data_IF_688127387126
#
_entry.id   IF_688127387126
#
_cell.length_a   1.000
_cell.length_b   1.000
_cell.length_c   1.000
_cell.angle_alpha   90.00
_cell.angle_beta   90.00
_cell.angle_gamma   90.00
#
_symmetry.space_group_name_H-M   'P 1'
#
loop_
_entity.id
_entity.type
_entity.pdbx_description
1 polymer ?
#
# COMPACT_ATOMS: atom_id res chain seq x y z
N UNK A 1 5.41 -22.54 -17.53
CA UNK A 1 4.63 -21.50 -17.64
C UNK A 1 3.69 -22.06 -18.62
N UNK A 2 2.43 -22.68 -17.69
CA UNK A 2 1.82 -23.42 -18.83
C UNK A 2 0.23 -23.04 -19.32
N UNK A 3 0.33 -22.56 -20.77
CA UNK A 3 -0.85 -21.81 -21.16
C UNK A 3 -1.95 -23.58 -21.65
N UNK A 4 -2.05 -24.33 -20.84
CA UNK A 4 -3.85 -25.19 -20.71
C UNK A 4 -5.02 -24.45 -20.74
N UNK A 5 -5.31 -24.14 -21.96
CA UNK A 5 -7.03 -23.76 -21.89
C UNK A 5 -7.20 -22.86 -22.89
N UNK A 6 -6.40 -21.84 -23.50
CA UNK A 6 -6.22 -20.67 -23.89
C UNK A 6 -7.26 -19.42 -23.19
N UNK A 7 -7.31 -19.55 -21.70
CA UNK A 7 -7.49 -18.66 -20.74
C UNK A 7 -6.27 -17.81 -20.78
N UNK A 8 -6.38 -16.35 -21.07
CA UNK A 8 -5.31 -15.71 -19.81
C UNK A 8 -5.44 -15.64 -19.01
N UNK A 9 -4.13 -17.13 -18.33
CA UNK A 9 -3.82 -17.37 -17.05
C UNK A 9 -2.66 -16.21 -16.63
N UNK A 10 -2.69 -14.92 -17.29
CA UNK A 10 -1.96 -13.92 -16.61
C UNK A 10 -2.55 -13.37 -15.32
N UNK A 11 -1.65 -13.25 -14.34
CA UNK A 11 -2.06 -12.50 -12.78
C UNK A 11 -2.44 -11.29 -13.56
N UNK A 12 -3.37 -11.00 -14.34
CA UNK A 12 -4.13 -9.53 -14.36
C UNK A 12 -5.17 -10.13 -14.56
N UNK A 13 -5.82 -10.24 -14.88
CA UNK A 13 -7.33 -10.98 -15.08
C UNK A 13 -7.96 -10.91 -13.62
N UNK A 14 -8.84 -9.92 -13.52
CA UNK A 14 -9.39 -8.99 -12.93
C UNK A 14 -10.25 -10.02 -11.82
N UNK A 15 -11.13 -10.77 -11.74
CA UNK A 15 -11.53 -12.43 -11.39
C UNK A 15 -10.54 -13.18 -10.60
N UNK A 16 -9.15 -13.10 -11.18
CA UNK A 16 -8.25 -14.34 -10.81
C UNK A 16 -7.55 -13.78 -9.80
N UNK A 17 -7.03 -12.64 -10.23
CA UNK A 17 -6.58 -11.91 -9.14
C UNK A 17 -6.82 -11.43 -7.75
N UNK A 18 -8.63 -11.42 -7.85
CA UNK A 18 -9.29 -10.96 -6.87
C UNK A 18 -9.99 -12.23 -5.72
N UNK A 19 -9.72 -13.53 -6.25
CA UNK A 19 -9.85 -14.63 -6.14
C UNK A 19 -8.39 -15.58 -5.21
N UNK A 20 -7.44 -15.03 -6.01
CA UNK A 20 -5.96 -15.42 -5.22
C UNK A 20 -5.97 -14.27 -4.00
N UNK A 21 -6.18 -12.53 -3.94
CA UNK A 21 -6.90 -12.31 -2.84
C UNK A 21 -7.30 -12.56 -1.67
N UNK A 22 -8.35 -13.05 -2.10
CA UNK A 22 -9.18 -13.45 -1.28
C UNK A 22 -8.67 -14.74 -0.15
N UNK A 23 -7.94 -15.65 -0.91
CA UNK A 23 -7.45 -16.66 -0.28
C UNK A 23 -8.25 -17.48 0.54
N UNK A 24 -9.52 -18.01 -0.94
CA UNK A 24 -11.30 -18.26 -0.38
C UNK A 24 -10.58 -19.77 0.35
N UNK A 25 -9.79 -20.33 -0.74
CA UNK A 25 -9.18 -21.70 0.53
C UNK A 25 -8.27 -22.11 1.30
N UNK A 26 -7.93 -21.00 1.78
CA UNK A 26 -7.08 -20.86 2.79
C UNK A 26 -7.12 -19.71 3.96
N UNK A 27 -8.44 -20.11 4.66
CA UNK A 27 -9.25 -19.24 5.52
C UNK A 27 -9.09 -17.76 5.69
N UNK A 28 -8.91 -17.25 4.25
CA UNK A 28 -9.00 -16.08 3.60
C UNK A 28 -7.93 -15.53 3.82
N UNK A 29 -6.81 -16.48 3.99
CA UNK A 29 -5.02 -15.98 3.99
C UNK A 29 -4.43 -15.53 2.65
N UNK A 30 -3.71 -14.79 2.45
CA UNK A 30 -3.02 -14.47 0.78
C UNK A 30 -2.26 -16.29 0.22
N UNK A 31 -2.77 -17.18 -0.67
CA UNK A 31 -1.62 -18.01 -0.57
C UNK A 31 -1.72 -18.10 -2.52
N UNK A 32 -0.49 -18.28 -2.95
CA UNK A 32 -0.39 -18.62 -4.25
C UNK A 32 -1.16 -20.61 -4.82
N UNK A 33 -0.69 -21.06 -3.67
CA UNK A 33 -1.15 -22.60 -4.18
C UNK A 33 -2.19 -23.46 -4.28
N UNK A 34 -3.36 -22.76 -3.29
CA UNK A 34 -4.99 -22.82 -4.08
C UNK A 34 -5.72 -22.67 -4.95
N UNK A 35 -4.55 -21.30 -5.48
CA UNK A 35 -5.23 -20.58 -6.61
C UNK A 35 -4.84 -21.60 -8.10
N UNK A 36 -3.39 -21.90 -7.95
CA UNK A 36 -2.85 -22.78 -8.96
C UNK A 36 -3.40 -24.18 -8.89
N UNK A 37 -4.12 -24.87 -8.12
CA UNK A 37 -4.92 -26.06 -7.70
C UNK A 37 -5.83 -25.92 -8.61
N UNK A 38 -6.90 -24.57 -8.37
CA UNK A 38 -8.07 -24.49 -8.30
C UNK A 38 -8.20 -24.21 -10.46
N UNK A 39 -7.12 -23.43 -10.82
CA UNK A 39 -6.75 -23.44 -12.19
C UNK A 39 -6.16 -24.99 -12.88
N UNK A 40 -5.73 -25.80 -12.34
CA UNK A 40 -5.52 -26.96 -12.90
C UNK A 40 -6.67 -27.84 -12.59
N UNK A 41 -7.72 -27.73 -11.80
CA UNK A 41 -8.89 -28.68 -11.90
C UNK A 41 -10.24 -28.10 -12.21
N UNK A 42 -10.17 -26.76 -12.70
CA UNK A 42 -11.58 -25.68 -13.19
C UNK A 42 -11.50 -26.76 -14.85
N UNK A 43 -12.98 -27.17 -14.71
CA UNK A 43 -13.42 -28.14 -15.84
C UNK A 43 -14.57 -27.47 -16.44
N UNK A 44 -14.78 -25.82 -16.04
CA UNK A 44 -15.56 -25.02 -16.80
C UNK A 44 -15.48 -24.22 -18.07
N UNK A 45 -16.56 -23.98 -18.48
CA UNK A 45 -15.88 -23.11 -19.84
C UNK A 45 -14.94 -22.01 -19.67
N UNK A 46 -14.23 -21.96 -20.48
CA UNK A 46 -13.26 -20.42 -20.07
C UNK A 46 -13.45 -19.11 -20.48
N UNK A 47 -14.63 -19.04 -21.11
CA UNK A 47 -15.55 -17.71 -21.11
C UNK A 47 -16.52 -17.59 -20.18
N UNK A 48 -16.52 -18.28 -19.28
CA UNK A 48 -17.19 -17.80 -17.33
C UNK A 48 -16.76 -17.97 -16.51
N UNK A 49 -14.73 -18.60 -16.69
CA UNK A 49 -14.45 -18.23 -15.57
C UNK A 49 -14.03 -16.92 -14.67
N UNK A 50 -14.05 -15.72 -15.32
CA UNK A 50 -13.99 -14.90 -14.55
C UNK A 50 -15.31 -14.35 -14.14
N UNK A 51 -16.83 -14.59 -14.22
CA UNK A 51 -18.12 -15.17 -13.73
C UNK A 51 -18.00 -15.74 -12.50
N UNK A 52 -17.66 -17.29 -12.95
CA UNK A 52 -16.96 -18.11 -11.23
C UNK A 52 -16.68 -17.14 -10.48
N UNK A 53 -15.22 -17.15 -10.70
CA UNK A 53 -14.65 -16.68 -9.52
C UNK A 53 -15.30 -14.87 -9.03
N UNK A 54 -15.93 -14.39 -9.47
CA UNK A 54 -16.44 -12.75 -8.99
C UNK A 54 -17.55 -13.70 -7.80
N UNK A 55 -18.37 -14.51 -8.44
CA UNK A 55 -19.83 -15.68 -7.91
C UNK A 55 -19.25 -15.68 -5.98
N UNK A 56 -18.12 -17.11 -6.43
CA UNK A 56 -17.33 -17.25 -5.09
C UNK A 56 -16.89 -15.91 -4.40
N UNK A 57 -15.99 -14.69 -4.63
CA UNK A 57 -15.47 -13.71 -4.39
C UNK A 57 -17.21 -12.95 -3.66
N UNK A 58 -18.08 -12.79 -3.99
CA UNK A 58 -19.33 -12.29 -3.50
C UNK A 58 -19.99 -13.39 -2.27
N UNK A 59 -20.08 -14.40 -2.82
CA UNK A 59 -20.38 -15.52 -1.79
C UNK A 59 -19.88 -15.16 -0.22
N UNK A 60 -18.62 -15.38 -0.69
CA UNK A 60 -17.47 -15.42 0.52
C UNK A 60 -17.74 -13.99 0.92
N UNK A 61 -17.65 -13.05 0.67
CA UNK A 61 -17.75 -11.72 1.10
C UNK A 61 -18.93 -11.61 2.33
N UNK A 62 -19.81 -12.23 1.22
CA UNK A 62 -21.00 -12.50 2.53
C UNK A 62 -21.47 -12.87 3.62
N UNK A 63 -20.56 -14.03 3.65
CA UNK A 63 -20.28 -15.44 4.05
C UNK A 63 -19.49 -15.14 5.34
N UNK A 64 -18.77 -14.50 5.16
CA UNK A 64 -17.60 -14.37 5.84
C UNK A 64 -17.02 -12.72 6.69
N UNK A 65 -18.07 -12.13 6.33
CA UNK A 65 -18.11 -10.87 6.51
C UNK A 65 -16.98 -10.20 7.68
N UNK A 66 -17.30 -10.85 8.87
CA UNK A 66 -16.68 -10.40 10.01
C UNK A 66 -15.34 -11.12 10.47
N UNK A 67 -15.08 -11.67 9.50
CA UNK A 67 -13.86 -12.28 9.48
C UNK A 67 -12.71 -11.18 8.90
N UNK A 68 -13.12 -10.50 8.38
CA UNK A 68 -12.27 -9.25 7.06
C UNK A 68 -11.41 -8.40 8.04
N UNK A 69 -12.48 -8.01 8.79
CA UNK A 69 -11.35 -6.91 10.01
C UNK A 69 -9.84 -7.58 10.83
N UNK A 70 -10.13 -8.76 10.94
CA UNK A 70 -9.23 -9.36 11.15
C UNK A 70 -7.91 -9.74 10.54
N UNK A 71 -8.17 -10.42 9.36
CA UNK A 71 -7.79 -10.20 8.14
C UNK A 71 -6.65 -9.20 7.49
N UNK A 72 -7.73 -8.23 8.01
CA UNK A 72 -6.88 -6.59 6.93
C UNK A 72 -5.48 -6.65 7.78
N UNK A 73 -4.94 -6.43 8.52
CA UNK A 73 -3.84 -6.21 9.56
C UNK A 73 -2.84 -6.85 8.86
N UNK A 74 -3.10 -8.10 8.53
CA UNK A 74 -2.23 -9.26 7.97
C UNK A 74 -1.72 -9.42 6.26
N UNK A 75 -2.99 -8.77 5.72
CA UNK A 75 -2.53 -8.41 4.02
C UNK A 75 -1.83 -7.38 3.84
N UNK A 76 -2.26 -6.37 4.98
CA UNK A 76 -1.69 -4.74 5.21
C UNK A 76 0.03 -4.75 5.53
N UNK A 77 0.45 -5.88 6.33
CA UNK A 77 1.93 -6.30 6.50
C UNK A 77 2.06 -7.22 5.12
N UNK A 78 1.77 -7.87 5.04
CA UNK A 78 2.14 -8.25 3.65
C UNK A 78 2.54 -7.52 2.42
N UNK A 79 1.68 -6.67 2.21
CA UNK A 79 1.76 -5.46 1.56
C UNK A 79 3.00 -4.94 1.90
N UNK A 80 2.85 -4.67 2.81
CA UNK A 80 3.50 -2.52 3.27
C UNK A 80 5.17 -3.03 3.72
N UNK A 81 4.43 -4.20 5.25
CA UNK A 81 5.63 -4.66 5.65
C UNK A 81 7.06 -5.31 5.51
N UNK A 82 7.24 -5.76 4.24
CA UNK A 82 8.12 -6.41 3.32
C UNK A 82 9.02 -5.31 2.25
N UNK A 83 9.69 -4.52 3.09
CA UNK A 83 10.85 -4.07 2.03
C UNK A 83 11.25 -3.83 1.03
N UNK A 84 11.57 -5.25 0.74
CA UNK A 84 11.77 -6.10 -0.81
C UNK A 84 10.51 -5.88 -1.78
N UNK A 85 9.29 -5.42 -1.60
CA UNK A 85 8.34 -4.78 -2.30
C UNK A 85 8.19 -3.89 -2.61
N UNK A 86 9.08 -2.57 -2.51
CA UNK A 86 8.44 -1.41 -2.55
C UNK A 86 8.95 -1.34 -4.18
N UNK A 87 8.24 -0.90 -5.27
CA UNK A 87 8.42 -0.90 -7.09
C UNK A 87 9.54 -0.63 -7.53
N UNK A 88 10.49 0.63 -6.58
CA UNK A 88 11.87 0.80 -6.71
C UNK A 88 12.32 -0.27 -6.65
N UNK A 89 12.43 -1.23 -5.24
CA UNK A 89 13.03 -2.07 -5.45
C UNK A 89 12.98 -3.09 -5.97
N UNK A 90 11.74 -3.54 -6.28
CA UNK A 90 11.28 -4.51 -7.18
C UNK A 90 11.79 -4.15 -8.69
N UNK A 91 11.70 -2.77 -9.69
CA UNK A 91 12.53 -2.76 -10.39
C UNK A 91 14.00 -3.49 -10.39
N UNK A 92 14.74 -2.63 -9.32
CA UNK A 92 16.03 -2.85 -9.53
C UNK A 92 16.57 -4.41 -9.37
N UNK A 93 15.87 -5.09 -8.37
CA UNK A 93 15.82 -6.66 -8.65
C UNK A 93 15.74 -6.97 -9.61
N UNK A 94 14.92 -7.10 -10.80
CA UNK A 94 14.41 -7.36 -11.73
C UNK A 94 15.70 -6.80 -12.89
N UNK A 95 16.28 -5.47 -12.60
CA UNK A 95 17.34 -4.83 -13.78
C UNK A 95 18.57 -5.62 -13.59
N UNK A 96 18.85 -5.98 -12.20
CA UNK A 96 20.39 -6.99 -11.44
C UNK A 96 19.70 -8.56 -11.63
N UNK A 97 18.61 -8.99 -11.67
CA UNK A 97 18.55 -10.52 -12.23
C UNK A 97 19.88 -11.25 -13.03
N UNK A 98 20.58 -11.94 -12.61
CA UNK A 98 21.44 -12.72 -13.50
C UNK A 98 20.12 -13.25 -14.33
N UNK A 99 20.99 -13.38 -15.77
CA UNK A 99 20.41 -13.54 -17.22
C UNK A 99 20.90 -15.03 -17.08
N UNK A 100 21.15 -15.20 -17.84
CA UNK A 100 21.60 -16.93 -18.31
C UNK A 100 23.00 -16.90 -17.58
N UNK A 101 24.30 -15.96 -17.72
CA UNK A 101 24.87 -16.03 -16.32
C UNK A 101 24.90 -15.77 -15.03
N UNK A 102 25.32 -17.18 -14.67
CA UNK A 102 25.48 -17.54 -13.24
C UNK A 102 26.08 -16.70 -12.33
N UNK A 103 27.04 -15.83 -12.62
CA UNK A 103 27.09 -14.39 -11.93
C UNK A 103 26.27 -13.39 -11.52
N UNK A 104 25.93 -13.28 -9.94
CA UNK A 104 25.31 -12.10 -9.72
C UNK A 104 25.43 -10.56 -10.21
N UNK A 105 24.81 -10.04 -10.91
CA UNK A 105 25.31 -8.63 -10.70
C UNK A 105 26.30 -7.90 -10.00
N UNK A 106 27.01 -7.01 -9.96
CA UNK A 106 28.01 -6.06 -9.03
C UNK A 106 27.09 -5.60 -8.47
N UNK A 107 26.21 -4.52 -8.48
CA UNK A 107 25.13 -3.76 -8.52
C UNK A 107 24.36 -4.52 -7.10
N UNK A 108 24.39 -5.37 -7.30
CA UNK A 108 23.11 -6.72 -6.24
C UNK A 108 23.21 -6.61 -4.53
N UNK A 109 24.86 -6.45 -4.58
CA UNK A 109 24.68 -5.87 -3.37
C UNK A 109 24.78 -5.00 -2.84
N UNK A 110 24.26 -3.90 -3.10
CA UNK A 110 23.27 -2.65 -2.33
C UNK A 110 21.96 -2.55 -2.96
N UNK A 111 21.49 -3.85 -3.24
CA UNK A 111 19.98 -3.88 -3.43
C UNK A 111 19.32 -3.62 -1.54
N UNK A 112 20.30 -4.35 -0.49
CA UNK A 112 19.96 -4.45 0.56
C UNK A 112 19.90 -3.43 1.46
N UNK A 113 20.87 -2.51 1.73
CA UNK A 113 20.82 -1.17 1.98
C UNK A 113 19.85 0.20 1.29
N UNK A 114 19.73 -0.04 0.16
CA UNK A 114 19.14 0.95 -0.98
C UNK A 114 17.80 0.36 -0.50
N UNK A 115 16.49 -0.91 -0.10
CA UNK A 115 15.61 -1.18 0.65
C UNK A 115 15.27 -0.74 1.53
N UNK A 116 16.57 -0.82 2.79
CA UNK A 116 16.19 -0.18 4.35
C UNK A 116 16.08 1.25 3.94
N UNK A 117 16.56 2.14 3.07
CA UNK A 117 16.69 3.39 2.71
C UNK A 117 15.58 3.48 2.23
N UNK A 118 14.47 2.76 1.16
CA UNK A 118 13.55 2.93 0.63
C UNK A 118 12.61 3.03 2.17
N UNK A 119 12.50 1.87 2.78
CA UNK A 119 11.38 1.23 4.01
C UNK A 119 11.21 2.52 4.75
N UNK A 120 12.53 3.40 5.39
CA UNK A 120 12.51 4.77 5.91
C UNK A 120 11.87 5.91 5.63
N UNK A 121 12.18 5.89 4.57
CA UNK A 121 11.99 7.15 3.48
C UNK A 121 9.89 6.61 3.47
N UNK A 122 9.70 5.79 3.21
CA UNK A 122 8.46 5.67 2.94
C UNK A 122 7.66 5.85 4.81
N UNK A 123 7.87 5.27 5.61
CA UNK A 123 8.10 5.52 6.71
C UNK A 123 7.55 6.90 7.06
N UNK A 124 8.37 8.02 6.72
CA UNK A 124 8.68 9.26 6.97
C UNK A 124 7.18 9.57 6.19
N UNK A 125 7.11 9.66 5.18
CA UNK A 125 6.12 9.96 4.39
C UNK A 125 4.75 9.61 5.22
N UNK A 126 4.47 8.32 5.30
CA UNK A 126 3.03 8.03 5.94
C UNK A 126 3.37 9.05 7.51
N UNK A 127 4.48 8.86 8.55
CA UNK A 127 4.01 10.19 9.37
C UNK A 127 3.78 11.35 8.98
N UNK A 128 4.57 11.83 8.02
CA UNK A 128 3.72 13.18 7.19
C UNK A 128 2.70 13.22 6.74
N UNK A 129 1.99 12.01 6.39
CA UNK A 129 0.42 12.22 5.74
C UNK A 129 -0.69 11.95 6.83
N UNK A 130 0.06 11.34 8.25
CA UNK A 130 -0.68 11.23 9.30
C UNK A 130 -0.73 12.83 9.54
N UNK A 131 -0.07 13.20 9.73
CA UNK A 131 0.51 14.68 10.02
C UNK A 131 -0.77 15.44 9.36
N UNK A 132 -0.49 15.62 8.13
CA UNK A 132 -1.58 16.15 6.93
C UNK A 132 -3.14 15.75 7.36
N UNK A 133 -3.50 14.46 7.44
CA UNK A 133 -4.98 13.98 7.98
C UNK A 133 -5.26 14.65 9.26
N UNK A 134 -4.14 14.88 10.30
CA UNK A 134 -4.99 15.57 11.37
C UNK A 134 -5.20 17.00 10.88
N UNK A 135 -3.87 17.75 10.29
CA UNK A 135 -4.52 19.00 9.80
C UNK A 135 -5.74 19.03 9.08
N UNK A 136 -5.99 18.70 8.29
CA UNK A 136 -7.40 18.52 7.58
C UNK A 136 -8.61 18.01 8.60
N UNK A 137 -8.54 17.56 9.18
CA UNK A 137 -9.57 16.80 10.27
C UNK A 137 -9.91 18.35 11.49
N UNK A 138 -8.56 19.07 11.61
CA UNK A 138 -9.02 20.53 12.37
C UNK A 138 -9.65 21.35 11.84
N UNK A 139 -9.45 21.56 10.03
CA UNK A 139 -9.88 22.54 9.05
C UNK A 139 -10.52 21.65 8.32
N UNK A 140 -11.79 21.43 8.21
CA UNK A 140 -12.69 20.49 7.21
C UNK A 140 -12.93 21.68 6.21
N UNK A 141 -12.35 21.54 4.81
CA UNK A 141 -12.84 22.68 3.74
C UNK A 141 -13.37 21.18 3.32
N UNK A 142 -14.99 21.75 2.72
CA UNK A 142 -15.48 20.86 2.86
C UNK A 142 -16.06 19.72 1.07
N UNK A 143 -14.59 19.84 0.90
CA UNK A 143 -14.57 18.72 -0.54
C UNK A 143 -13.38 17.89 -0.21
N UNK A 144 -11.98 18.30 0.24
CA UNK A 144 -11.09 17.91 0.57
C UNK A 144 -11.06 16.27 1.76
N UNK A 145 -11.51 16.64 2.83
CA UNK A 145 -11.52 15.47 3.62
C UNK A 145 -12.18 14.34 2.87
N UNK A 146 -13.21 14.62 2.47
CA UNK A 146 -13.83 13.75 1.41
C UNK A 146 -13.24 13.10 0.57
N UNK A 147 -12.65 14.05 -0.71
CA UNK A 147 -11.79 12.81 -1.71
C UNK A 147 -10.83 12.23 -0.92
N UNK A 148 -9.96 12.61 -0.05
CA UNK A 148 -8.57 11.83 0.74
C UNK A 148 -9.28 10.71 1.51
N UNK A 149 -10.50 10.37 1.92
CA UNK A 149 -10.94 9.03 2.65
C UNK A 149 -12.05 8.59 2.21
N UNK A 150 -12.12 9.11 0.63
CA UNK A 150 -12.69 8.51 -0.61
C UNK A 150 -11.45 7.08 -0.55
N UNK A 151 -10.28 7.76 -1.45
CA UNK A 151 -9.15 7.62 -1.89
C UNK A 151 -8.47 6.02 -0.39
N UNK A 152 -8.46 6.40 0.69
CA UNK A 152 -7.88 5.94 1.39
C UNK A 152 -9.11 4.45 1.70
N UNK A 153 -10.25 4.87 1.55
CA UNK A 153 -11.04 3.69 1.76
C UNK A 153 -10.54 3.03 0.17
N UNK A 154 -10.74 3.01 -0.41
CA UNK A 154 -10.55 2.74 -2.07
C UNK A 154 -9.26 1.90 -1.75
N UNK A 155 -8.47 2.47 -1.49
CA UNK A 155 -7.10 1.58 -1.30
C UNK A 155 -7.44 0.48 -0.43
N UNK A 156 -7.61 0.54 1.12
CA UNK A 156 -7.93 -0.20 1.87
C UNK A 156 -8.89 -1.44 1.43
N UNK A 157 -9.73 -1.26 0.76
CA UNK A 157 -10.67 -2.45 -0.11
C UNK A 157 -9.59 -3.26 -1.21
N UNK A 158 -8.74 -2.17 -2.12
CA UNK A 158 -7.78 -3.02 -2.57
C UNK A 158 -6.88 -3.64 -2.20
N UNK A 159 -6.38 -3.16 -1.19
CA UNK A 159 -5.57 -4.62 0.26
C UNK A 159 -6.52 -5.62 0.51
N UNK A 160 -7.82 -5.12 1.24
CA UNK A 160 -8.49 -6.36 1.69
C UNK A 160 -8.79 -7.31 0.65
N UNK A 161 -9.31 -7.13 -0.29
CA UNK A 161 -9.80 -7.66 -1.99
C UNK A 161 -9.05 -8.56 -2.72
N UNK A 162 -7.98 -7.28 -3.12
CA UNK A 162 -7.30 -7.96 -4.23
C UNK A 162 -5.68 -8.68 -3.42
N UNK A 163 -5.17 -8.90 -4.42
CA UNK A 163 -3.80 -9.44 -4.32
C UNK A 163 -2.51 -8.56 -3.91
N UNK A 164 -2.19 -9.34 -2.47
CA UNK A 164 -0.89 -8.11 -1.71
C UNK A 164 0.39 -7.90 -2.65
N UNK A 165 0.18 -7.07 -3.63
CA UNK A 165 1.26 -6.98 -4.79
C UNK A 165 1.78 -5.95 -4.09
N UNK A 166 3.25 -5.24 -4.19
CA UNK A 166 4.04 -4.06 -4.20
C UNK A 166 3.24 -2.94 -4.99
N UNK A 167 3.11 -3.52 -6.43
CA UNK A 167 2.46 -2.44 -7.43
C UNK A 167 1.50 -1.60 -6.82
N UNK A 168 0.58 -2.17 -5.95
CA UNK A 168 -0.67 -1.16 -5.41
C UNK A 168 -0.01 0.39 -4.42
N UNK A 169 0.89 -0.01 -4.22
CA UNK A 169 1.77 1.52 -3.33
C UNK A 169 1.40 2.34 -4.46
N UNK A 170 1.82 2.01 -5.38
CA UNK A 170 2.08 3.27 -6.45
C UNK A 170 0.63 3.69 -6.63
N UNK A 171 -0.59 3.30 -6.96
CA UNK A 171 -2.07 4.04 -6.26
C UNK A 171 -1.63 4.99 -5.20
N UNK A 172 -1.80 4.13 -4.16
CA UNK A 172 -1.89 5.11 -3.26
C UNK A 172 -0.80 6.02 -2.98
N UNK A 173 0.47 6.37 -3.41
CA UNK A 173 1.46 6.73 -3.36
C UNK A 173 1.29 8.20 -3.43
N UNK A 174 0.68 8.67 -4.20
CA UNK A 174 0.32 10.27 -5.00
C UNK A 174 -0.19 10.76 -3.76
N UNK A 175 -1.52 10.74 -3.46
CA UNK A 175 -2.26 10.77 -2.39
C UNK A 175 -1.47 10.51 -1.26
N UNK A 176 -0.62 9.75 -0.20
CA UNK A 176 0.87 9.73 0.77
C UNK A 176 1.60 11.11 0.26
N UNK A 177 2.28 11.30 -0.65
CA UNK A 177 2.90 12.35 -0.67
C UNK A 177 2.05 13.79 -0.66
N UNK A 178 0.57 14.16 -1.10
CA UNK A 178 -0.34 15.58 -1.06
C UNK A 178 -0.46 15.22 0.50
N UNK A 179 -0.73 14.34 1.37
CA UNK A 179 -1.46 14.26 2.67
C UNK A 179 0.31 14.50 3.59
N UNK A 180 1.29 13.89 3.02
CA UNK A 180 2.83 14.21 3.36
C UNK A 180 3.19 15.96 3.41
N UNK A 181 3.14 16.16 2.67
CA UNK A 181 3.08 17.82 1.86
C UNK A 181 2.29 18.55 2.76
N UNK A 182 0.88 18.25 3.12
CA UNK A 182 -0.08 19.37 3.83
C UNK A 182 0.61 18.70 5.64
N UNK A 183 0.79 17.79 5.81
CA UNK A 183 1.46 17.24 7.31
C UNK A 183 2.88 18.41 7.11
N UNK A 184 4.09 18.29 6.39
CA UNK A 184 4.96 19.36 6.17
C UNK A 184 4.76 20.92 6.65
N UNK A 185 3.65 21.12 5.57
CA UNK A 185 3.17 22.76 6.21
C UNK A 185 2.95 22.63 7.76
N UNK A 186 1.97 21.58 7.97
CA UNK A 186 0.98 21.96 9.46
C UNK A 186 2.61 22.45 10.22
N UNK A 187 3.50 21.49 10.50
CA UNK A 187 4.78 21.25 10.97
C UNK A 187 5.28 22.33 10.99
N UNK A 188 5.81 22.97 9.70
CA UNK A 188 6.45 24.47 9.39
C UNK A 188 5.09 25.15 9.62
N UNK A 189 3.86 25.50 9.97
CA UNK A 189 3.28 26.68 10.90
C UNK A 189 3.28 26.08 12.32
N UNK A 190 3.38 25.09 12.51
CA UNK A 190 3.40 24.89 14.31
C UNK A 190 5.39 25.75 14.77
N UNK A 191 5.99 24.84 13.75
CA UNK A 191 7.82 25.36 14.48
C UNK A 191 7.81 27.15 14.03
N UNK A 192 7.42 27.84 13.30
CA UNK A 192 7.28 29.43 13.09
C UNK A 192 6.27 30.00 13.72
N UNK A 193 5.35 29.32 14.54
CA UNK A 193 4.58 29.97 15.68
C UNK A 193 4.95 30.06 16.81
N UNK A 194 6.26 28.87 16.96
CA UNK A 194 6.42 28.84 19.13
C UNK A 194 8.03 29.39 18.05
N UNK A 195 8.67 30.16 17.27
CA UNK A 195 9.59 30.49 16.98
C UNK A 195 8.81 32.20 17.35
N UNK A 196 7.91 32.61 16.77
CA UNK A 196 7.19 33.83 17.13
C UNK A 196 7.01 34.18 18.46
N UNK A 197 6.32 32.88 19.56
CA UNK A 197 6.64 32.95 20.95
C UNK A 197 7.75 33.13 21.61
N UNK A 198 8.62 32.68 21.33
CA UNK A 198 9.89 32.71 21.75
C UNK A 198 10.50 34.12 21.40
N UNK A 199 10.53 34.42 20.27
CA UNK A 199 10.96 36.32 20.03
C UNK A 199 9.83 36.67 20.84
N UNK A 200 9.13 37.19 21.37
CA UNK A 200 7.88 37.84 21.57
C UNK A 200 8.34 37.48 23.55
N UNK A 201 8.54 36.74 23.83
CA UNK A 201 8.79 36.17 25.07
C UNK A 201 10.20 37.01 25.74
N UNK A 202 11.24 36.64 24.68
CA UNK A 202 12.72 37.37 24.58
C UNK A 202 12.45 38.85 24.54
N UNK A 203 11.35 39.23 24.10
CA UNK A 203 11.64 40.85 23.95
C UNK A 203 10.91 41.49 25.21
N UNK A 204 9.88 40.94 25.99
CA UNK A 204 9.22 41.09 27.08
C UNK A 204 9.96 41.09 28.43
N UNK A 205 10.89 40.00 28.53
CA UNK A 205 12.31 39.46 29.36
C UNK A 205 13.08 41.11 29.51
N UNK A 206 13.21 41.31 28.13
CA UNK A 206 14.50 42.16 27.73
C UNK A 206 14.05 43.96 28.56
N UNK A 207 12.66 44.15 28.11
CA UNK A 207 11.98 45.75 28.90
C UNK A 207 12.32 45.27 30.03
N UNK A 208 11.62 44.18 30.63
CA UNK A 208 11.89 44.17 32.23
C UNK A 208 13.12 44.49 32.77
N UNK A 209 14.01 43.48 32.30
CA UNK A 209 14.97 43.80 33.00
C UNK A 209 15.91 44.90 32.66
N UNK A 210 15.02 46.10 31.99
CA UNK A 210 16.30 47.37 31.47
C UNK A 210 15.87 48.74 32.69
N UNK A 211 14.80 48.19 33.21
CA UNK A 211 14.84 49.38 34.44
C UNK A 211 15.00 48.51 36.33
#
# INVERSE_FOLDING_TARGET
>A
MEQKMGIETYPSGTGYALYLGLGLDENLQYSKEPARNFLSTYSGDPADFHKECYEKIFTSLREHWDAYPQIFPEKFQTTWGRYRRYPETAFLTWAFQPGDTDTPHPLSQYLPPISTLMGQYYLLVCLLAVAGCIYLMRRPTGYSVFTHSLFLFGFALIVLIGEPLGRYKCVIFPILCLLAALGLYALYQGIWRLWEYIRHLYASIRVRTAH
#
